data_IF_908488507685
#
_entry.id   IF_908488507685
#
_cell.length_a   1.000
_cell.length_b   1.000
_cell.length_c   1.000
_cell.angle_alpha   90.00
_cell.angle_beta   90.00
_cell.angle_gamma   90.00
#
_symmetry.space_group_name_H-M   'P 1'
#
loop_
_entity.id
_entity.type
_entity.pdbx_description
1 polymer ?
#
# COMPACT_ATOMS: atom_id res chain seq x y z
N UNK A 1 5.87 -15.32 -19.68
CA UNK A 1 4.77 -14.26 -18.67
C UNK A 1 4.67 -15.14 -17.51
N UNK A 2 4.51 -16.21 -17.30
CA UNK A 2 4.53 -17.09 -16.28
C UNK A 2 5.74 -16.90 -15.26
N UNK A 3 7.24 -16.48 -15.79
CA UNK A 3 8.75 -16.49 -15.55
C UNK A 3 8.41 -15.48 -14.50
N UNK A 4 7.92 -13.77 -14.98
CA UNK A 4 7.55 -12.70 -13.94
C UNK A 4 6.97 -13.16 -12.69
N UNK A 5 5.86 -13.58 -12.37
CA UNK A 5 5.29 -13.82 -11.30
C UNK A 5 5.89 -15.01 -10.12
N UNK A 6 6.38 -15.80 -11.16
CA UNK A 6 6.75 -16.85 -9.96
C UNK A 6 8.61 -16.46 -9.78
N UNK A 7 9.48 -15.27 -10.72
CA UNK A 7 10.82 -14.47 -10.56
C UNK A 7 10.44 -13.27 -8.99
N UNK A 8 8.88 -13.42 -8.88
CA UNK A 8 8.96 -12.14 -8.17
C UNK A 8 8.43 -12.75 -6.71
N UNK A 9 7.68 -13.68 -7.03
CA UNK A 9 7.46 -14.93 -5.85
C UNK A 9 8.27 -15.48 -4.62
N UNK A 10 9.61 -15.49 -5.92
CA UNK A 10 10.99 -16.43 -5.23
C UNK A 10 11.76 -14.81 -4.63
N UNK A 11 11.93 -13.87 -5.09
CA UNK A 11 12.38 -12.48 -4.17
C UNK A 11 11.34 -11.89 -3.26
N UNK A 12 10.69 -11.93 -3.32
CA UNK A 12 9.70 -10.88 -2.09
C UNK A 12 9.46 -12.53 -1.13
N UNK A 13 9.67 -13.45 -1.49
CA UNK A 13 9.82 -14.18 -0.16
C UNK A 13 11.07 -14.23 0.11
N UNK A 14 11.82 -14.18 -0.62
CA UNK A 14 13.62 -14.02 0.51
C UNK A 14 13.57 -12.58 0.76
N UNK A 15 13.36 -11.99 0.70
CA UNK A 15 12.79 -10.26 1.61
C UNK A 15 12.16 -10.14 2.68
N UNK A 16 11.09 -11.31 2.65
CA UNK A 16 9.95 -11.18 3.67
C UNK A 16 10.34 -12.48 4.84
N UNK A 17 11.64 -13.09 4.44
CA UNK A 17 12.49 -13.83 5.46
C UNK A 17 13.60 -13.30 6.12
N UNK A 18 13.91 -11.44 5.58
CA UNK A 18 14.57 -10.86 5.83
C UNK A 18 16.27 -11.28 5.00
N UNK A 19 16.20 -12.32 4.35
CA UNK A 19 17.39 -13.16 3.65
C UNK A 19 18.07 -11.81 2.97
N UNK A 20 16.87 -11.22 2.25
CA UNK A 20 17.23 -10.14 1.08
C UNK A 20 16.66 -8.61 1.87
N UNK A 21 17.89 -7.71 1.73
CA UNK A 21 16.91 -6.36 2.09
C UNK A 21 15.66 -5.47 1.63
N UNK A 22 14.99 -4.82 1.91
CA UNK A 22 13.95 -4.48 1.33
C UNK A 22 14.54 -3.48 0.34
N UNK A 23 15.11 -2.97 0.26
CA UNK A 23 16.13 -2.07 -1.00
C UNK A 23 15.86 -3.13 -2.53
N UNK A 24 15.61 -4.11 -1.77
CA UNK A 24 16.05 -4.92 -3.69
C UNK A 24 14.25 -5.23 -3.89
N UNK A 25 12.98 -4.86 -3.37
CA UNK A 25 12.39 -3.98 -3.93
C UNK A 25 12.15 -3.56 -5.04
N UNK A 26 13.12 -2.02 -5.08
CA UNK A 26 12.86 -1.13 -5.90
C UNK A 26 13.08 -1.26 -7.24
N UNK A 27 14.14 -2.03 -7.37
CA UNK A 27 14.21 -2.97 -9.15
C UNK A 27 13.33 -3.70 -9.54
N UNK A 28 12.72 -4.22 -8.60
CA UNK A 28 11.67 -5.09 -9.07
C UNK A 28 10.54 -4.66 -9.60
N UNK A 29 10.44 -3.35 -8.34
CA UNK A 29 8.89 -2.62 -8.74
C UNK A 29 8.76 -1.85 -10.12
N UNK A 30 10.13 -1.37 -10.55
CA UNK A 30 9.38 -0.65 -11.84
C UNK A 30 9.64 -1.73 -12.97
N UNK A 31 10.17 -3.26 -12.86
CA UNK A 31 9.92 -4.43 -14.09
C UNK A 31 8.62 -5.00 -14.09
N UNK A 32 7.77 -4.74 -12.56
CA UNK A 32 6.42 -5.34 -12.24
C UNK A 32 5.06 -4.24 -12.83
N UNK A 33 5.51 -2.81 -13.04
CA UNK A 33 4.86 -2.12 -12.83
C UNK A 33 4.23 -2.03 -14.54
N UNK A 34 4.97 -2.49 -15.30
CA UNK A 34 4.83 -3.03 -16.75
C UNK A 34 3.85 -4.22 -17.14
N UNK A 35 3.32 -5.07 -16.07
CA UNK A 35 3.02 -6.12 -16.11
C UNK A 35 1.75 -5.82 -16.09
N UNK A 36 1.01 -6.73 -16.50
CA UNK A 36 -0.35 -6.85 -16.73
C UNK A 36 -1.44 -7.49 -15.79
N UNK A 37 -0.98 -8.23 -14.86
CA UNK A 37 -1.58 -9.11 -13.43
C UNK A 37 -0.96 -8.14 -12.51
N UNK A 38 -0.85 -6.71 -11.99
CA UNK A 38 -0.59 -5.88 -10.83
C UNK A 38 -1.59 -6.31 -9.73
N UNK A 39 -2.77 -7.09 -9.56
CA UNK A 39 -3.57 -7.53 -8.71
C UNK A 39 -2.57 -8.77 -7.65
N UNK A 40 -2.33 -9.58 -8.51
CA UNK A 40 -1.59 -10.67 -8.70
C UNK A 40 -0.29 -10.01 -7.53
N UNK A 41 0.50 -9.75 -8.13
CA UNK A 41 1.89 -8.83 -7.81
C UNK A 41 1.61 -8.12 -6.18
N UNK A 42 0.60 -7.27 -6.72
CA UNK A 42 0.17 -6.52 -5.30
C UNK A 42 -0.08 -7.49 -3.62
N UNK A 43 -0.90 -8.12 -4.76
CA UNK A 43 -1.10 -9.64 -3.35
C UNK A 43 0.39 -10.43 -2.70
N UNK A 44 1.22 -10.39 -3.56
CA UNK A 44 2.16 -10.90 -2.86
C UNK A 44 2.75 -9.83 -2.77
N UNK A 45 2.85 -9.11 -2.67
CA UNK A 45 4.09 -7.51 -2.19
C UNK A 45 3.25 -7.66 -0.50
N UNK A 46 1.42 -7.49 -0.37
CA UNK A 46 1.25 -7.17 0.86
C UNK A 46 1.40 -8.58 1.80
N UNK A 47 1.51 -9.79 1.35
CA UNK A 47 2.16 -11.38 2.07
C UNK A 47 3.45 -10.13 2.65
N UNK A 48 3.93 -9.96 1.90
CA UNK A 48 5.80 -9.47 2.05
C UNK A 48 6.22 -8.37 2.83
N UNK A 49 5.30 -7.33 2.93
CA UNK A 49 5.32 -6.17 4.05
C UNK A 49 4.49 -6.76 5.34
N UNK A 50 3.51 -7.49 5.27
CA UNK A 50 2.83 -8.38 6.63
C UNK A 50 3.98 -8.88 7.11
N UNK A 51 4.85 -9.56 6.52
CA UNK A 51 6.37 -10.65 6.88
C UNK A 51 7.07 -9.88 7.44
N UNK A 52 7.40 -8.85 6.92
CA UNK A 52 8.99 -7.99 6.90
C UNK A 52 7.97 -6.86 8.53
N UNK A 53 7.08 -7.19 8.86
CA UNK A 53 6.72 -6.85 10.32
C UNK A 53 6.88 -7.30 11.43
N UNK A 54 6.15 -8.94 11.37
CA UNK A 54 6.64 -10.03 11.84
C UNK A 54 7.93 -10.59 12.33
N UNK A 55 8.81 -10.71 10.78
CA UNK A 55 9.92 -11.30 11.14
C UNK A 55 10.94 -10.60 11.64
N UNK A 56 11.85 -10.38 12.63
CA UNK A 56 12.87 -10.12 13.40
C UNK A 56 14.21 -10.26 13.06
N UNK A 57 14.52 -9.43 11.87
CA UNK A 57 15.90 -9.40 11.38
C UNK A 57 16.01 -7.98 11.07
N UNK A 58 17.58 -7.69 10.95
CA UNK A 58 18.14 -6.13 10.77
C UNK A 58 17.60 -5.89 9.21
N UNK A 59 17.45 -6.53 8.20
CA UNK A 59 17.31 -6.31 6.89
C UNK A 59 15.46 -5.91 6.69
N UNK A 60 14.65 -5.96 8.29
CA UNK A 60 13.24 -6.20 8.11
C UNK A 60 12.88 -5.00 9.29
N UNK A 61 13.82 -4.59 9.88
CA UNK A 61 13.66 -3.68 11.06
C UNK A 61 12.76 -2.61 10.68
N UNK A 62 12.08 -1.79 11.93
CA UNK A 62 10.97 -0.71 11.40
C UNK A 62 11.64 0.31 11.08
N UNK A 63 13.32 1.42 10.65
CA UNK A 63 13.50 2.02 10.48
C UNK A 63 14.13 1.59 8.99
N UNK A 64 14.25 0.15 8.03
CA UNK A 64 14.67 -0.07 7.18
C UNK A 64 12.83 -0.20 6.51
N UNK A 65 11.59 -0.48 7.01
CA UNK A 65 10.55 -0.33 6.91
C UNK A 65 10.32 1.53 6.20
N UNK A 66 10.78 2.22 7.34
CA UNK A 66 10.41 3.37 7.29
C UNK A 66 11.03 3.87 6.15
N UNK A 67 12.72 3.74 6.19
CA UNK A 67 13.57 3.90 4.91
C UNK A 67 13.27 3.80 3.51
N UNK A 68 12.18 2.51 3.57
CA UNK A 68 11.47 2.09 2.13
C UNK A 68 10.76 2.89 1.83
N UNK A 69 9.81 3.18 2.33
CA UNK A 69 8.45 3.91 2.47
C UNK A 69 8.87 5.26 1.67
N UNK A 70 9.60 6.03 2.32
CA UNK A 70 10.76 7.44 2.40
C UNK A 70 10.65 7.36 0.84
N UNK A 71 11.07 6.30 0.84
CA UNK A 71 11.89 6.48 -0.84
C UNK A 71 11.07 6.14 -1.77
N UNK A 72 9.82 5.42 -1.51
CA UNK A 72 8.98 4.89 -2.67
C UNK A 72 7.99 5.88 -2.72
N UNK A 73 7.86 6.96 -1.86
CA UNK A 73 6.99 8.19 -1.32
C UNK A 73 8.04 8.97 -2.83
N UNK A 74 9.00 9.23 -2.22
CA UNK A 74 9.86 9.87 -3.53
C UNK A 74 10.22 10.19 -4.85
N UNK A 75 9.92 8.49 -5.21
CA UNK A 75 10.07 7.80 -6.68
C UNK A 75 8.43 8.04 -7.14
N UNK A 76 7.72 7.97 -6.61
CA UNK A 76 6.46 8.29 -7.07
C UNK A 76 5.99 9.63 -7.34
N UNK A 77 6.82 10.74 -6.21
CA UNK A 77 6.41 12.34 -6.78
C UNK A 77 7.81 12.56 -8.49
N UNK A 78 8.64 11.76 -8.08
CA UNK A 78 9.76 11.98 -9.12
C UNK A 78 8.93 11.48 -10.57
N UNK A 79 7.70 10.50 -10.25
CA UNK A 79 7.24 9.61 -11.71
C UNK A 79 6.22 11.01 -12.09
N UNK A 80 5.26 11.28 -10.94
CA UNK A 80 4.22 12.57 -11.03
C UNK A 80 4.55 13.80 -11.50
N UNK A 81 5.74 14.12 -11.78
CA UNK A 81 6.62 15.67 -12.06
C UNK A 81 7.29 15.47 -13.11
N UNK A 82 7.43 14.11 -13.35
CA UNK A 82 8.78 14.50 -15.03
C UNK A 82 7.47 15.02 -16.32
N UNK A 83 8.08 15.69 -16.68
CA UNK A 83 7.66 16.74 -17.86
C UNK A 83 7.17 15.40 -19.19
N UNK A 84 5.75 15.32 -19.07
CA UNK A 84 4.67 13.52 -20.10
C UNK A 84 5.35 14.81 -22.22
N UNK A 85 6.12 13.67 -22.07
CA UNK A 85 6.52 13.30 -23.66
C UNK A 85 5.58 11.96 -24.36
N UNK A 86 4.61 11.79 -24.68
CA UNK A 86 3.80 11.21 -26.06
C UNK A 86 3.75 9.93 -25.69
N UNK A 87 4.24 8.90 -24.34
CA UNK A 87 3.41 7.47 -23.97
C UNK A 87 2.97 7.33 -22.73
N UNK A 88 1.77 8.63 -22.61
CA UNK A 88 1.65 8.46 -21.25
C UNK A 88 0.60 7.82 -20.69
N UNK A 89 -0.39 6.89 -21.51
CA UNK A 89 -1.36 6.13 -20.57
C UNK A 89 0.15 5.09 -19.72
N UNK A 90 0.85 4.68 -20.26
CA UNK A 90 1.66 3.41 -19.22
C UNK A 90 2.04 4.02 -17.95
N UNK A 91 2.11 5.34 -17.89
CA UNK A 91 3.09 6.46 -16.84
C UNK A 91 1.53 6.63 -15.73
N UNK A 92 0.76 6.52 -16.01
CA UNK A 92 -0.37 6.94 -14.93
C UNK A 92 -0.57 5.48 -14.86
N UNK A 93 -0.71 5.01 -15.49
CA UNK A 93 -1.03 3.23 -14.75
C UNK A 93 0.51 3.15 -13.75
N UNK A 94 1.26 3.38 -13.93
CA UNK A 94 2.24 2.80 -13.19
C UNK A 94 2.31 3.57 -11.69
N UNK A 95 1.74 5.09 -11.92
CA UNK A 95 1.75 5.59 -10.58
C UNK A 95 0.82 5.50 -9.98
N UNK A 96 -0.19 4.81 -10.48
CA UNK A 96 -1.26 4.48 -9.61
C UNK A 96 -0.97 3.23 -9.03
N UNK A 97 -0.48 2.19 -9.60
CA UNK A 97 0.41 0.79 -9.19
C UNK A 97 1.05 1.17 -8.18
N UNK A 98 1.77 1.98 -8.52
CA UNK A 98 3.00 2.73 -6.86
C UNK A 98 2.14 3.18 -5.51
N UNK A 99 0.68 3.87 -6.19
CA UNK A 99 0.00 4.30 -4.73
C UNK A 99 -0.35 2.97 -4.32
N UNK A 100 -0.80 1.96 -5.04
CA UNK A 100 -1.79 1.00 -4.28
C UNK A 100 -0.23 -0.23 -3.20
N UNK A 101 0.99 0.15 -4.05
CA UNK A 101 1.89 -0.31 -3.19
C UNK A 101 2.34 0.12 -1.86
N UNK A 102 2.18 1.85 -1.89
CA UNK A 102 2.21 2.62 -1.02
C UNK A 102 1.12 2.38 -0.02
N UNK A 103 -0.19 2.08 -0.53
CA UNK A 103 -1.09 1.72 1.05
C UNK A 103 -1.33 0.49 1.19
N UNK A 104 -0.57 -0.46 0.36
CA UNK A 104 -0.61 -1.99 0.99
C UNK A 104 0.41 -2.25 2.11
N UNK A 105 1.67 -1.25 1.81
CA UNK A 105 2.38 -1.28 2.79
C UNK A 105 2.05 -0.76 4.26
N UNK A 106 1.56 0.47 3.93
CA UNK A 106 1.02 1.13 5.52
C UNK A 106 -0.50 0.24 5.88
N UNK A 107 -1.26 -0.38 5.01
CA UNK A 107 -2.17 -1.36 5.88
C UNK A 107 -1.56 -2.00 6.61
N UNK A 108 -0.45 -3.02 6.05
CA UNK A 108 0.30 -4.23 6.30
C UNK A 108 1.59 -3.80 7.64
N UNK A 109 1.89 -2.45 7.54
CA UNK A 109 2.36 -1.46 9.18
C UNK A 109 2.15 -0.99 10.46
N UNK A 110 0.67 -0.54 9.16
CA UNK A 110 -0.38 0.60 10.62
C UNK A 110 -0.28 -0.68 11.69
N UNK A 111 -1.61 -1.83 11.14
CA UNK A 111 -2.18 -2.26 12.24
C UNK A 111 -2.95 -3.78 11.61
N UNK A 112 -2.75 -4.64 12.50
CA UNK A 112 -4.08 -6.17 12.39
C UNK A 112 -4.96 -5.98 11.11
N UNK A 113 -4.99 -5.02 10.49
CA UNK A 113 -6.12 -4.75 8.69
C UNK A 113 -5.46 -6.41 8.08
N UNK A 114 -3.66 -5.97 7.90
CA UNK A 114 -3.35 -7.12 6.82
C UNK A 114 -3.55 -8.30 7.25
N UNK A 115 -3.42 -8.71 8.32
CA UNK A 115 -3.50 -10.39 8.86
C UNK A 115 -5.46 -10.64 8.35
N UNK A 116 -6.48 -9.52 8.72
CA UNK A 116 -7.59 -10.07 7.80
C UNK A 116 -7.78 -10.16 6.51
N UNK A 117 -7.52 -8.76 5.68
CA UNK A 117 -6.81 -9.37 4.18
C UNK A 117 -6.19 -10.68 3.74
N UNK A 118 -5.46 -10.92 4.26
CA UNK A 118 -4.69 -12.02 4.29
C UNK A 118 -5.18 -13.56 4.63
N UNK A 119 -6.47 -13.41 5.44
CA UNK A 119 -7.72 -14.59 5.31
C UNK A 119 -6.71 -15.13 6.76
N UNK A 120 -5.18 -14.45 7.28
CA UNK A 120 -4.93 -14.44 8.53
C UNK A 120 -5.58 -14.54 10.26
N UNK A 121 -6.90 -15.64 10.44
CA UNK A 121 -7.70 -15.54 11.72
C UNK A 121 -6.50 -15.88 12.92
N UNK A 122 -6.59 -15.29 14.37
CA UNK A 122 -5.63 -16.08 15.64
C UNK A 122 -6.74 -17.23 15.67
N UNK A 123 -7.69 -17.05 15.87
CA UNK A 123 -9.02 -18.09 16.23
C UNK A 123 -9.18 -19.03 15.01
N UNK A 124 -9.02 -20.10 14.65
CA UNK A 124 -9.51 -21.40 13.70
C UNK A 124 -10.44 -21.43 14.32
N UNK A 125 -11.21 -20.95 15.53
CA UNK A 125 -12.24 -22.13 16.43
C UNK A 125 -13.63 -21.51 15.54
N UNK A 126 -13.83 -20.88 14.75
CA UNK A 126 -15.27 -20.43 14.86
C UNK A 126 -15.82 -21.09 12.83
N UNK A 127 -14.67 -21.22 12.63
CA UNK A 127 -15.44 -22.22 11.47
C UNK A 127 -15.72 -23.63 11.75
N UNK A 128 -15.44 -24.37 13.33
CA UNK A 128 -16.38 -25.11 13.38
C UNK A 128 -17.93 -25.20 13.99
N UNK A 129 -18.29 -24.19 14.42
CA UNK A 129 -19.55 -23.68 14.96
C UNK A 129 -20.81 -23.55 13.75
N UNK A 130 -20.30 -22.84 12.79
CA UNK A 130 -21.31 -22.42 11.62
C UNK A 130 -21.49 -23.64 10.46
N UNK A 131 -21.50 -24.84 10.86
CA UNK A 131 -21.83 -26.52 10.58
C UNK A 131 -23.39 -26.54 10.85
N UNK A 132 -24.15 -25.14 11.46
CA UNK A 132 -25.17 -25.45 11.81
C UNK A 132 -26.52 -24.57 11.06
N UNK A 133 -26.45 -23.76 9.87
CA UNK A 133 -27.37 -22.92 8.93
C UNK A 133 -27.36 -23.72 7.27
N UNK A 134 -28.41 -24.78 7.22
CA UNK A 134 -28.20 -25.30 6.41
C UNK A 134 -28.78 -24.39 4.85
N UNK A 135 -29.29 -23.01 4.81
CA UNK A 135 -29.30 -22.15 3.57
C UNK A 135 -28.34 -21.66 3.15
N UNK A 136 -26.82 -21.71 3.34
CA UNK A 136 -25.89 -20.73 2.51
C UNK A 136 -25.45 -22.38 1.57
N UNK A 137 -25.55 -21.82 0.35
CA UNK A 137 -24.65 -22.49 -0.89
C UNK A 137 -23.22 -22.96 -0.55
N UNK A 138 -22.77 -23.87 -0.50
CA UNK A 138 -21.54 -24.07 -0.47
C UNK A 138 -20.31 -23.69 -1.54
N UNK A 139 -21.17 -22.96 -2.72
CA UNK A 139 -20.85 -21.92 -3.97
C UNK A 139 -20.00 -21.25 -3.95
N UNK A 140 -20.39 -20.41 -2.81
CA UNK A 140 -20.34 -19.13 -2.31
C UNK A 140 -19.01 -18.55 -2.26
N UNK A 141 -18.37 -19.46 -1.23
CA UNK A 141 -17.10 -19.31 -0.44
C UNK A 141 -15.73 -19.82 -1.25
N UNK A 142 -15.08 -19.33 -1.54
CA UNK A 142 -13.68 -19.30 -2.34
C UNK A 142 -13.91 -19.22 -3.72
N UNK A 143 -15.02 -18.93 -4.15
CA UNK A 143 -14.96 -18.66 -5.81
C UNK A 143 -14.48 -17.06 -6.36
N UNK A 144 -14.58 -16.17 -5.66
CA UNK A 144 -13.94 -14.60 -5.84
C UNK A 144 -12.33 -14.81 -5.97
N UNK A 145 -12.08 -13.89 -6.98
CA UNK A 145 -10.33 -13.78 -7.01
C UNK A 145 -10.09 -13.06 -5.49
N UNK A 146 -9.43 -13.39 -4.88
CA UNK A 146 -9.05 -13.02 -3.20
C UNK A 146 -8.12 -12.05 -3.89
N UNK A 147 -7.40 -11.73 -4.59
CA UNK A 147 -6.48 -10.82 -5.03
C UNK A 147 -7.01 -9.32 -5.21
N UNK A 148 -8.10 -9.45 -6.09
CA UNK A 148 -8.97 -8.31 -6.63
C UNK A 148 -9.92 -7.51 -5.17
N UNK A 149 -10.22 -8.36 -4.34
CA UNK A 149 -10.85 -8.13 -3.40
C UNK A 149 -9.48 -7.30 -2.02
N UNK A 150 -8.62 -7.87 -2.21
CA UNK A 150 -7.78 -7.88 -1.17
C UNK A 150 -7.03 -6.25 -1.93
N UNK A 151 -7.04 -6.13 -3.02
CA UNK A 151 -6.47 -4.47 -3.50
C UNK A 151 -7.63 -3.38 -3.11
N UNK A 152 -8.70 -3.75 -3.39
CA UNK A 152 -10.04 -2.68 -3.11
C UNK A 152 -10.04 -2.64 -1.64
N UNK A 153 -9.80 -4.00 -0.84
CA UNK A 153 -9.97 -3.65 0.37
C UNK A 153 -8.54 -3.12 1.44
N UNK A 154 -6.98 -2.86 0.48
CA UNK A 154 -6.46 -1.94 0.92
C UNK A 154 -6.59 -0.50 0.83
N UNK A 155 -7.06 -0.30 -0.40
CA UNK A 155 -7.35 1.33 -0.86
C UNK A 155 -8.48 1.76 0.19
N UNK A 156 -9.28 0.96 0.68
CA UNK A 156 -10.07 1.43 1.53
C UNK A 156 -10.23 1.58 3.13
N UNK A 157 -8.73 0.81 3.42
CA UNK A 157 -8.38 0.86 4.54
C UNK A 157 -7.51 1.59 4.78
N UNK A 158 -6.65 2.09 3.77
CA UNK A 158 -5.58 3.08 3.95
C UNK A 158 -5.66 4.48 4.73
N UNK A 159 -6.79 5.12 4.71
CA UNK A 159 -7.11 6.81 5.22
C UNK A 159 -6.98 6.11 6.78
N UNK A 160 -7.86 5.13 7.66
CA UNK A 160 -7.48 4.81 8.85
C UNK A 160 -6.10 3.98 9.37
N UNK A 161 -5.93 3.74 8.35
CA UNK A 161 -4.18 2.73 8.22
C UNK A 161 -3.10 3.56 9.23
N UNK A 162 -3.45 4.76 7.47
CA UNK A 162 -1.83 6.02 7.49
C UNK A 162 -2.46 7.19 9.15
N UNK A 163 -3.36 7.18 9.68
CA UNK A 163 -3.36 7.70 10.74
C UNK A 163 -2.81 7.10 11.97
N UNK A 164 -3.10 5.43 11.90
CA UNK A 164 -2.50 4.53 12.76
C UNK A 164 -1.21 4.57 12.76
N UNK A 165 -0.78 4.13 11.92
CA UNK A 165 0.56 4.56 11.42
C UNK A 165 1.29 5.29 12.18
N UNK A 166 1.28 6.82 11.95
CA UNK A 166 2.12 7.77 12.01
C UNK A 166 1.84 8.26 13.72
N UNK A 167 0.78 7.50 14.18
CA UNK A 167 0.60 7.60 16.27
C UNK A 167 2.32 6.81 16.72
N UNK A 168 2.67 6.13 16.26
CA UNK A 168 3.43 4.79 16.00
C UNK A 168 4.86 5.73 16.11
N UNK A 169 5.92 5.36 16.92
CA UNK A 169 7.19 5.74 17.07
C UNK A 169 8.01 4.35 15.89
N UNK A 170 9.19 4.61 14.97
CA UNK A 170 9.79 6.08 15.10
C UNK A 170 8.56 6.86 13.58
N UNK A 171 7.35 6.29 13.40
CA UNK A 171 6.43 6.67 12.57
C UNK A 171 6.18 8.35 12.49
N UNK A 172 5.95 8.24 13.47
CA UNK A 172 5.18 9.83 14.18
C UNK A 172 6.20 10.90 13.85
N UNK A 173 7.89 10.51 14.18
CA UNK A 173 8.65 11.93 13.29
C UNK A 173 8.44 12.09 12.18
N UNK A 174 7.75 11.00 11.10
CA UNK A 174 7.23 11.49 9.69
C UNK A 174 6.43 11.82 9.41
N UNK A 175 5.66 12.68 10.33
CA UNK A 175 4.26 12.57 10.54
C UNK A 175 3.60 13.96 9.05
N UNK A 176 5.10 15.07 9.13
CA UNK A 176 4.85 16.57 8.42
C UNK A 176 5.14 16.06 6.97
N UNK A 177 6.53 14.69 6.87
CA UNK A 177 6.59 14.68 5.61
C UNK A 177 5.35 13.56 5.31
N UNK A 178 4.70 12.85 5.02
CA UNK A 178 3.93 12.61 4.46
C UNK A 178 2.36 13.23 4.58
N UNK A 179 2.32 14.30 5.15
CA UNK A 179 1.34 15.31 4.57
C UNK A 179 1.55 16.16 3.63
N UNK A 180 3.00 16.54 3.84
CA UNK A 180 3.72 17.61 2.52
C UNK A 180 3.31 16.55 1.22
N UNK A 181 4.06 15.35 1.38
CA UNK A 181 3.95 14.61 0.15
C UNK A 181 2.67 14.33 -0.29
N UNK A 182 1.57 14.18 0.68
CA UNK A 182 0.04 13.87 -0.24
C UNK A 182 0.00 15.13 -1.03
N UNK A 183 -0.03 16.15 -0.02
CA UNK A 183 -0.16 17.69 -0.78
C UNK A 183 0.18 17.55 -2.26
N UNK A 184 1.67 17.76 -2.19
CA UNK A 184 2.38 17.86 -3.39
C UNK A 184 1.80 16.89 -4.12
N UNK A 185 1.68 15.32 -4.21
CA UNK A 185 0.79 14.52 -5.16
C UNK A 185 -0.53 15.28 -5.29
N UNK A 186 -1.37 15.61 -4.68
CA UNK A 186 -2.60 16.56 -4.84
C UNK A 186 -2.20 17.45 -6.00
N UNK A 187 -0.79 17.91 -6.06
CA UNK A 187 -0.29 19.76 -6.69
C UNK A 187 0.02 19.42 -7.90
N UNK A 188 0.20 17.67 -8.08
CA UNK A 188 1.02 17.56 -9.19
C UNK A 188 -0.19 17.58 -10.60
N UNK A 189 0.38 17.85 -12.02
CA UNK A 189 0.04 18.05 -13.46
C UNK A 189 -1.32 17.23 -13.57
N UNK A 190 -2.57 17.49 -13.80
CA UNK A 190 -4.23 17.00 -13.63
C UNK A 190 -3.70 15.50 -14.63
N UNK A 191 -2.99 15.62 -15.69
CA UNK A 191 -2.93 14.50 -16.24
C UNK A 191 -1.86 13.16 -15.64
N UNK A 192 -1.30 13.14 -14.39
CA UNK A 192 -0.10 12.34 -13.64
C UNK A 192 -0.90 11.34 -13.11
N UNK A 193 -2.22 11.75 -12.37
CA UNK A 193 -3.23 10.59 -11.49
C UNK A 193 -4.73 10.57 -12.26
N UNK A 194 -5.03 9.10 -12.17
CA UNK A 194 -6.42 8.77 -12.11
C UNK A 194 -7.31 9.90 -11.14
N UNK A 195 -8.45 9.69 -11.19
CA UNK A 195 -9.80 10.15 -10.48
C UNK A 195 -9.99 9.92 -9.37
N UNK A 196 -9.72 8.13 -9.60
CA UNK A 196 -9.81 7.29 -8.10
C UNK A 196 -8.46 7.42 -7.44
N UNK A 197 -7.45 7.72 -7.73
CA UNK A 197 -6.38 7.84 -6.92
C UNK A 197 -6.42 9.13 -6.69
N UNK A 198 -6.50 10.57 -7.32
CA UNK A 198 -7.03 11.59 -6.54
C UNK A 198 -7.73 11.81 -5.72
N UNK A 199 -9.17 10.98 -5.36
CA UNK A 199 -9.79 11.09 -4.59
C UNK A 199 -9.39 10.44 -3.37
N UNK A 200 -8.71 8.85 -3.73
CA UNK A 200 -8.08 8.03 -2.06
C UNK A 200 -7.01 9.42 -1.40
N UNK A 201 -6.18 9.80 -2.65
CA UNK A 201 -5.12 10.78 -1.78
C UNK A 201 -5.74 11.80 -1.02
N UNK A 202 -7.07 12.50 -1.85
CA UNK A 202 -7.52 13.45 -0.60
C UNK A 202 -8.43 13.04 0.45
N UNK A 203 -8.68 11.71 0.30
CA UNK A 203 -9.97 10.91 1.47
C UNK A 203 -8.57 10.71 2.59
N UNK A 204 -7.12 10.05 1.74
CA UNK A 204 -6.53 9.60 2.77
C UNK A 204 -5.35 10.73 3.50
N UNK A 205 -5.57 12.74 3.21
CA UNK A 205 -5.23 13.26 3.71
C UNK A 205 -6.18 13.78 4.66
N UNK A 206 -7.50 14.06 3.95
CA UNK A 206 -8.84 14.67 5.24
C UNK A 206 -8.35 13.72 6.74
N UNK A 207 -7.96 12.02 6.43
CA UNK A 207 -8.01 11.43 7.90
C UNK A 207 -7.07 11.67 8.66
N UNK A 208 -6.09 12.62 8.40
CA UNK A 208 -5.32 13.31 8.91
C UNK A 208 -4.95 14.05 9.71
N UNK A 209 -6.73 14.43 9.70
CA UNK A 209 -7.30 16.25 10.15
C UNK A 209 -7.03 15.87 11.81
N UNK A 210 -6.74 15.17 12.62
CA UNK A 210 -6.82 14.94 14.03
C UNK A 210 -5.57 15.32 14.27
N UNK A 211 -4.32 15.11 13.58
CA UNK A 211 -3.29 15.61 13.90
C UNK A 211 -2.74 16.39 13.84
N UNK A 212 -1.42 17.00 14.91
CA UNK A 212 -1.30 18.47 15.47
C UNK A 212 -0.63 19.27 13.81
N UNK A 213 0.24 18.43 13.28
CA UNK A 213 1.06 18.57 12.52
C UNK A 213 -0.14 19.55 11.08
N UNK A 214 -1.37 18.96 11.02
CA UNK A 214 -2.25 18.73 10.41
C UNK A 214 -2.99 20.21 10.14
N UNK A 215 -2.82 20.67 11.84
CA UNK A 215 -3.59 21.91 12.15
C UNK A 215 -2.78 23.05 11.99
N UNK A 216 -2.06 22.85 11.60
CA UNK A 216 -1.19 23.78 11.32
C UNK A 216 -1.95 24.92 9.73
N UNK A 217 -2.06 26.02 9.84
CA UNK A 217 -2.88 27.35 9.39
C UNK A 217 -2.13 27.01 8.00
N UNK A 218 -1.04 27.11 7.29
CA UNK A 218 -0.58 26.51 6.09
C UNK A 218 -1.27 24.78 5.38
N UNK A 219 -1.31 24.28 6.24
CA UNK A 219 -1.37 22.83 5.85
C UNK A 219 -3.22 22.59 5.10
N UNK A 220 -3.82 23.35 6.64
CA UNK A 220 -5.41 23.22 6.71
C UNK A 220 -5.74 24.10 5.16
N UNK A 221 -5.38 25.26 4.73
CA UNK A 221 -5.85 26.29 4.38
C UNK A 221 -5.52 25.48 2.53
N UNK A 222 -4.43 24.40 2.36
CA UNK A 222 -4.56 23.97 1.01
C UNK A 222 -4.77 22.49 0.89
N UNK A 223 -4.95 21.91 2.11
CA UNK A 223 -6.10 20.91 2.69
C UNK A 223 -7.27 20.72 2.22
N UNK A 224 -7.99 21.74 2.09
CA UNK A 224 -9.38 22.23 2.24
C UNK A 224 -9.71 22.92 0.67
N UNK A 225 -8.29 23.58 0.15
CA UNK A 225 -8.62 24.57 -1.27
C UNK A 225 -9.36 23.83 -2.40
N UNK A 226 -9.21 22.50 -2.59
CA UNK A 226 -9.41 21.76 -3.96
C UNK A 226 -10.95 20.88 -3.81
#
# INVERSE_FOLDING_TARGET
>A
QNNIEKATFVKVYLISQGRLPLENLNAMIDTVAGYHQKENILWMLLHTFYHTRIVSHENTGVLKRMDWLLDLMGHIRSLAHKSVSLQNVDLKECIDFFLWLFAASVVAWADHGAPLLLGLSANWSTWKQQMILPELSEDLVGKHPTNKFAVQEILTLLPSSISLLLTKEPWKEQTQKFIDWLINMMESPKEALSESSTDLLKVTLLALRSLVEFKKKAVWTRAYGW
#
